data_IF_718108151120
#
_entry.id   IF_718108151120
#
_cell.length_a   1.000
_cell.length_b   1.000
_cell.length_c   1.000
_cell.angle_alpha   90.00
_cell.angle_beta   90.00
_cell.angle_gamma   90.00
#
_symmetry.space_group_name_H-M   'P 1'
#
loop_
_entity.id
_entity.type
_entity.pdbx_description
1 polymer ?
#
# COMPACT_ATOMS: atom_id res chain seq x y z
N UNK A 1 31.87 28.86 -32.30
CA UNK A 1 32.88 27.74 -31.23
C UNK A 1 33.75 27.65 -30.23
N UNK A 2 33.79 27.05 -29.55
CA UNK A 2 35.34 27.31 -28.51
C UNK A 2 36.14 26.05 -28.95
N UNK A 3 37.43 26.06 -29.00
CA UNK A 3 38.33 25.48 -29.26
C UNK A 3 38.60 24.84 -28.20
N UNK A 4 38.81 23.24 -28.05
CA UNK A 4 38.91 22.48 -26.41
C UNK A 4 39.64 21.42 -26.98
N UNK A 5 40.71 21.24 -26.06
CA UNK A 5 41.51 19.91 -26.37
C UNK A 5 40.52 18.68 -25.42
N UNK A 6 39.85 19.02 -24.78
CA UNK A 6 39.08 17.82 -24.34
C UNK A 6 37.35 18.25 -23.19
N UNK A 7 36.80 17.63 -24.19
CA UNK A 7 34.98 17.71 -23.72
C UNK A 7 34.49 16.57 -22.36
N UNK A 8 34.47 17.32 -21.55
CA UNK A 8 34.22 16.40 -20.47
C UNK A 8 32.71 16.42 -20.22
N UNK A 9 32.11 15.24 -20.28
CA UNK A 9 29.95 15.26 -20.11
C UNK A 9 29.69 15.02 -18.98
N UNK A 10 29.55 15.72 -18.02
CA UNK A 10 28.68 15.39 -17.23
C UNK A 10 26.90 14.74 -17.05
N UNK A 11 26.94 13.65 -17.52
CA UNK A 11 25.35 13.10 -17.77
C UNK A 11 24.98 12.79 -16.73
N UNK A 12 23.39 12.83 -17.08
CA UNK A 12 22.62 12.56 -16.01
C UNK A 12 22.21 11.18 -15.47
N UNK A 13 21.84 10.62 -14.44
CA UNK A 13 21.68 9.38 -13.86
C UNK A 13 20.22 9.35 -14.57
N UNK A 14 20.06 7.93 -15.47
CA UNK A 14 18.42 7.79 -15.62
C UNK A 14 17.66 6.33 -14.96
N UNK A 15 16.44 6.35 -14.43
CA UNK A 15 15.87 5.54 -13.89
C UNK A 15 16.16 4.06 -14.97
N UNK A 16 15.51 3.03 -14.91
CA UNK A 16 15.44 1.97 -16.17
C UNK A 16 14.14 2.49 -16.58
N UNK A 17 14.01 1.99 -18.03
CA UNK A 17 12.91 2.53 -18.56
C UNK A 17 11.63 1.30 -18.39
N UNK A 18 12.11 0.14 -17.70
CA UNK A 18 10.85 -0.19 -17.04
C UNK A 18 10.46 -0.22 -15.71
N UNK A 19 11.39 0.84 -14.79
CA UNK A 19 11.30 1.79 -12.92
C UNK A 19 9.29 1.66 -13.45
N UNK A 20 8.83 2.16 -14.31
CA UNK A 20 7.38 2.57 -14.40
C UNK A 20 6.28 1.72 -14.41
N UNK A 21 6.61 0.51 -15.28
CA UNK A 21 5.93 -0.83 -15.23
C UNK A 21 6.06 -1.72 -13.88
N UNK A 22 7.12 -1.69 -13.36
CA UNK A 22 7.47 -2.20 -12.53
C UNK A 22 6.50 -1.45 -11.29
N UNK A 23 6.83 -0.18 -10.94
CA UNK A 23 6.02 0.64 -10.01
C UNK A 23 4.36 0.10 -9.99
N UNK A 24 3.91 0.20 -11.16
CA UNK A 24 2.30 -0.32 -11.63
C UNK A 24 2.50 -1.73 -11.07
N UNK A 25 2.90 -2.69 -11.05
CA UNK A 25 3.09 -3.83 -11.25
C UNK A 25 2.52 -4.24 -9.36
N UNK A 26 3.78 -3.34 -8.76
CA UNK A 26 4.16 -3.24 -7.03
C UNK A 26 3.11 -2.29 -6.35
N UNK A 27 2.05 -1.49 -7.33
CA UNK A 27 1.46 -0.15 -6.98
C UNK A 27 2.44 0.70 -6.02
N UNK A 28 3.94 1.10 -6.39
CA UNK A 28 4.36 1.64 -5.63
C UNK A 28 4.85 2.91 -5.80
N UNK A 29 5.15 4.27 -5.51
CA UNK A 29 4.82 6.04 -5.78
C UNK A 29 6.47 5.49 -6.59
N UNK A 30 6.53 6.34 -7.65
CA UNK A 30 7.38 7.01 -8.23
C UNK A 30 7.25 8.71 -8.55
N UNK A 31 8.08 9.19 -8.67
CA UNK A 31 8.00 10.73 -9.07
C UNK A 31 8.24 11.19 -10.47
N UNK A 32 8.24 12.49 -10.59
CA UNK A 32 8.22 12.76 -11.46
C UNK A 32 9.48 12.72 -12.94
N UNK A 33 10.31 11.75 -12.29
CA UNK A 33 11.65 11.47 -12.91
C UNK A 33 11.58 10.00 -12.93
N UNK A 34 10.22 8.93 -12.86
CA UNK A 34 10.36 7.94 -12.35
C UNK A 34 11.19 6.97 -11.42
N UNK A 35 11.77 8.13 -10.07
CA UNK A 35 12.49 6.76 -9.33
C UNK A 35 11.84 7.04 -8.26
N UNK A 36 11.94 6.12 -7.65
CA UNK A 36 10.83 5.82 -6.41
C UNK A 36 10.82 6.37 -5.47
N UNK A 37 10.20 6.53 -4.66
CA UNK A 37 9.34 7.31 -3.57
C UNK A 37 9.73 6.98 -2.33
N UNK A 38 10.22 6.95 -1.07
CA UNK A 38 10.19 7.12 -0.03
C UNK A 38 9.34 7.59 0.56
N UNK A 39 8.37 6.41 1.85
CA UNK A 39 6.98 7.17 2.21
C UNK A 39 7.56 8.08 3.23
N UNK A 40 8.72 8.49 3.96
CA UNK A 40 9.21 9.61 4.88
C UNK A 40 10.80 9.83 4.56
N UNK A 41 11.42 10.98 4.04
CA UNK A 41 12.89 11.03 3.87
C UNK A 41 13.26 11.16 4.79
N UNK A 42 13.11 10.89 6.16
CA UNK A 42 14.01 11.28 7.85
C UNK A 42 13.17 10.28 8.27
N UNK A 43 11.74 10.05 8.04
CA UNK A 43 11.38 8.72 9.56
C UNK A 43 11.19 7.47 8.83
N UNK A 44 10.97 7.39 7.57
CA UNK A 44 11.39 5.89 7.24
C UNK A 44 11.83 6.28 5.90
N UNK A 45 13.28 6.30 5.27
CA UNK A 45 13.76 6.76 4.09
C UNK A 45 14.26 5.62 3.40
N UNK A 46 13.71 4.05 3.73
CA UNK A 46 14.14 3.17 2.98
C UNK A 46 12.89 2.18 2.53
N UNK A 47 11.86 2.76 3.11
CA UNK A 47 10.56 2.09 3.03
C UNK A 47 9.16 2.69 2.15
N UNK A 48 8.99 1.75 0.97
CA UNK A 48 7.96 2.68 0.26
C UNK A 48 6.97 3.04 1.02
N UNK A 49 5.54 4.21 0.52
CA UNK A 49 4.45 3.89 1.34
C UNK A 49 3.84 2.67 0.95
N UNK A 50 4.20 1.87 -0.13
CA UNK A 50 3.39 0.96 0.22
C UNK A 50 4.05 -0.49 1.49
N UNK A 51 3.36 -1.01 2.10
CA UNK A 51 3.90 -1.80 3.35
C UNK A 51 4.45 -2.82 2.50
N UNK A 52 5.90 -3.29 3.05
CA UNK A 52 6.50 -4.68 2.51
C UNK A 52 6.97 -4.72 1.03
N UNK A 53 7.57 -2.96 0.99
CA UNK A 53 8.26 -3.00 0.00
C UNK A 53 9.04 -1.94 0.21
N UNK A 54 10.62 -2.12 0.23
CA UNK A 54 11.98 -1.96 0.55
C UNK A 54 12.65 -0.94 -0.46
N UNK A 55 12.91 0.36 -0.25
CA UNK A 55 14.09 1.20 -1.62
C UNK A 55 15.30 0.59 -0.80
N UNK A 56 16.40 0.60 -1.99
CA UNK A 56 17.84 0.88 -1.86
C UNK A 56 18.64 0.88 -3.44
N UNK A 57 19.25 2.23 -2.82
CA UNK A 57 20.36 1.91 -4.28
C UNK A 57 19.69 2.93 -4.88
N UNK A 58 20.51 3.10 -6.46
CA UNK A 58 19.54 4.31 -7.42
C UNK A 58 18.72 4.12 -7.81
N UNK A 59 17.57 3.14 -7.04
CA UNK A 59 16.39 2.84 -7.64
C UNK A 59 15.73 4.37 -6.99
N UNK A 60 16.13 4.97 -6.30
CA UNK A 60 15.23 6.19 -5.55
C UNK A 60 15.68 7.63 -6.02
N UNK A 61 16.90 7.41 -6.53
CA UNK A 61 17.65 8.84 -7.10
C UNK A 61 19.12 8.52 -7.39
N UNK A 62 19.87 9.37 -8.08
CA UNK A 62 21.20 8.94 -8.30
C UNK A 62 22.04 9.19 -6.84
N UNK A 63 22.85 7.98 -6.42
CA UNK A 63 23.80 8.35 -5.41
C UNK A 63 25.18 7.23 -5.25
N UNK A 64 26.14 8.02 -4.54
CA UNK A 64 27.39 7.18 -4.29
C UNK A 64 27.71 5.59 -4.04
N UNK A 65 28.64 5.06 -3.93
CA UNK A 65 28.77 3.62 -3.94
C UNK A 65 28.34 3.52 -2.23
N UNK A 66 28.95 4.61 -1.48
CA UNK A 66 29.43 4.26 0.02
C UNK A 66 27.04 4.93 0.51
N UNK A 67 27.21 5.95 -0.12
CA UNK A 67 25.74 5.84 0.34
C UNK A 67 24.39 4.96 -0.32
N UNK A 68 25.00 4.22 -1.16
CA UNK A 68 24.36 2.57 -1.94
C UNK A 68 24.33 1.97 -0.73
N UNK A 69 25.70 1.68 -0.66
CA UNK A 69 25.66 0.29 0.20
C UNK A 69 25.18 0.51 1.96
N UNK A 70 25.14 1.85 2.52
CA UNK A 70 24.38 2.04 3.65
C UNK A 70 22.91 1.86 3.95
N UNK A 71 23.04 2.33 2.34
CA UNK A 71 20.73 2.08 2.27
C UNK A 71 20.39 0.93 1.96
N UNK A 72 21.23 -0.13 1.54
CA UNK A 72 20.94 -1.68 1.29
C UNK A 72 21.37 -1.98 3.13
N UNK A 73 22.54 -1.68 3.62
CA UNK A 73 22.12 -2.28 5.17
C UNK A 73 20.76 -1.77 6.00
N UNK A 74 20.28 -0.23 5.75
CA UNK A 74 19.19 0.06 6.30
C UNK A 74 18.16 -0.82 5.63
N UNK A 75 17.89 -1.14 4.71
CA UNK A 75 17.46 -2.17 4.51
C UNK A 75 16.92 -3.53 4.70
N UNK A 76 17.78 -4.04 4.59
CA UNK A 76 18.47 -5.51 5.33
C UNK A 76 18.00 -5.13 6.76
N UNK A 77 18.17 -4.49 7.10
CA UNK A 77 17.60 -4.26 9.11
C UNK A 77 16.27 -4.08 9.06
N UNK A 78 15.66 -3.58 7.81
CA UNK A 78 14.17 -3.25 7.85
C UNK A 78 13.34 -4.34 8.02
N UNK A 79 13.90 -5.18 6.73
CA UNK A 79 13.30 -6.77 6.46
C UNK A 79 13.33 -7.62 7.19
N UNK A 80 14.61 -7.41 7.70
CA UNK A 80 15.22 -8.63 9.09
C UNK A 80 13.91 -8.02 10.21
N UNK A 81 13.77 -7.05 10.73
CA UNK A 81 12.68 -6.03 11.42
C UNK A 81 11.58 -6.77 11.72
N UNK A 82 11.35 -6.86 10.24
CA UNK A 82 9.79 -7.19 9.83
C UNK A 82 9.47 -8.69 10.22
N UNK A 83 10.52 -9.78 9.15
CA UNK A 83 10.33 -11.00 9.35
C UNK A 83 11.43 -11.85 10.44
N UNK A 84 11.79 -11.12 11.63
CA UNK A 84 12.20 -12.25 12.34
C UNK A 84 11.24 -12.25 13.49
N UNK A 85 9.75 -11.74 13.61
CA UNK A 85 8.63 -12.02 14.48
C UNK A 85 7.66 -13.01 14.12
N UNK A 86 7.52 -13.79 15.06
CA UNK A 86 6.83 -15.26 14.91
C UNK A 86 5.45 -14.29 14.05
N UNK A 87 4.79 -13.31 14.35
CA UNK A 87 3.84 -12.62 13.94
C UNK A 87 3.76 -11.54 13.47
N UNK A 88 3.27 -11.07 12.33
CA UNK A 88 2.96 -9.47 11.98
C UNK A 88 2.15 -8.79 12.53
N UNK A 89 2.63 -7.63 13.35
CA UNK A 89 1.55 -6.57 13.86
C UNK A 89 0.89 -5.81 12.56
N UNK A 90 -0.58 -6.33 12.30
CA UNK A 90 -1.26 -5.51 11.49
C UNK A 90 -1.83 -3.97 12.02
N UNK A 91 -2.05 -3.03 11.49
CA UNK A 91 -3.11 -1.55 12.31
C UNK A 91 -4.15 -2.38 12.44
N UNK A 92 -4.43 -1.78 13.60
CA UNK A 92 -6.14 -2.64 14.29
C UNK A 92 -6.87 -1.97 13.33
N UNK A 93 -6.67 -0.62 12.79
CA UNK A 93 -7.70 0.20 12.23
C UNK A 93 -8.41 -0.01 10.70
N UNK A 94 -8.78 -1.04 10.54
CA UNK A 94 -9.13 -1.70 9.50
C UNK A 94 -10.21 -1.35 8.78
N UNK A 95 -11.05 -1.62 8.20
CA UNK A 95 -11.92 -1.71 7.31
C UNK A 95 -13.04 -2.77 7.61
N UNK A 96 -14.04 -3.16 7.97
CA UNK A 96 -14.87 -4.00 8.90
C UNK A 96 -16.36 -4.28 7.95
N UNK A 97 -16.84 -5.47 7.86
CA UNK A 97 -18.47 -5.36 6.78
C UNK A 97 -19.34 -5.77 8.23
N UNK A 98 -20.42 -4.95 8.43
CA UNK A 98 -21.39 -5.60 8.83
C UNK A 98 -22.15 -6.06 8.05
N UNK A 99 -22.26 -7.36 8.13
CA UNK A 99 -22.94 -8.66 7.27
C UNK A 99 -24.14 -8.45 7.95
N UNK A 100 -24.98 -8.36 9.13
CA UNK A 100 -26.58 -8.24 9.03
C UNK A 100 -27.33 -6.91 7.92
N UNK A 101 -26.47 -5.97 7.44
CA UNK A 101 -27.24 -5.34 6.83
C UNK A 101 -26.08 -4.54 5.31
N UNK A 102 -25.32 -5.67 4.99
CA UNK A 102 -24.12 -6.31 3.84
C UNK A 102 -25.75 -6.89 3.06
N UNK A 103 -25.70 -5.99 1.78
CA UNK A 103 -26.15 -6.54 0.37
C UNK A 103 -26.02 -7.25 -0.52
N UNK A 104 -24.51 -7.49 -0.30
CA UNK A 104 -24.28 -8.49 -1.06
C UNK A 104 -23.35 -7.79 -2.54
N UNK A 105 -23.63 -6.66 -2.62
CA UNK A 105 -23.79 -5.85 -4.02
C UNK A 105 -22.51 -5.67 -4.54
N UNK A 106 -21.34 -5.77 -3.42
CA UNK A 106 -19.69 -5.90 -3.93
C UNK A 106 -19.02 -5.29 -4.61
N UNK A 107 -19.74 -3.89 -4.56
CA UNK A 107 -19.14 -2.74 -4.97
C UNK A 107 -17.47 -2.37 -4.52
N UNK A 108 -17.57 -3.00 -2.78
CA UNK A 108 -16.28 -2.59 -2.14
C UNK A 108 -14.59 -3.30 -2.50
N UNK A 109 -15.50 -4.44 -3.34
CA UNK A 109 -14.58 -5.27 -4.33
C UNK A 109 -13.66 -4.53 -5.36
N UNK A 110 -14.60 -3.76 -6.08
CA UNK A 110 -14.65 -3.28 -7.26
C UNK A 110 -13.51 -1.82 -6.89
N UNK A 111 -14.01 -1.47 -6.12
CA UNK A 111 -13.58 0.15 -5.74
C UNK A 111 -11.59 0.03 -5.08
N UNK A 112 -11.71 -1.13 -4.40
CA UNK A 112 -10.61 -1.73 -3.41
C UNK A 112 -9.06 -1.90 -4.64
N UNK A 113 -8.01 -1.06 -4.49
CA UNK A 113 -6.94 -1.20 -5.55
C UNK A 113 -6.08 -1.66 -4.96
N UNK A 114 -6.39 -2.55 -3.80
CA UNK A 114 -5.26 -3.23 -3.10
C UNK A 114 -5.53 -5.03 -3.35
N UNK A 115 -7.47 -5.14 -3.86
CA UNK A 115 -8.00 -6.52 -3.77
C UNK A 115 -8.03 -6.94 -2.71
N UNK A 116 -8.25 -5.78 -1.51
CA UNK A 116 -8.28 -6.59 0.27
C UNK A 116 -9.60 -6.88 0.37
N UNK A 117 -10.95 -6.58 -0.23
CA UNK A 117 -11.84 -6.85 -0.48
C UNK A 117 -12.66 -8.15 -1.09
N UNK A 118 -12.82 -9.40 -0.35
CA UNK A 118 -14.04 -10.20 -1.30
C UNK A 118 -15.11 -10.80 -0.87
N UNK A 119 -15.94 -11.44 -2.21
CA UNK A 119 -17.24 -11.66 -1.63
C UNK A 119 -17.16 -13.44 -1.27
N UNK A 120 -17.61 -13.59 0.16
CA UNK A 120 -18.07 -14.72 0.56
C UNK A 120 -19.58 -15.43 0.98
N UNK A 121 -19.71 -16.14 0.47
CA UNK A 121 -21.01 -16.52 0.82
C UNK A 121 -21.03 -17.44 1.94
N UNK A 122 -22.05 -16.46 2.93
CA UNK A 122 -22.06 -16.53 4.20
C UNK A 122 -23.21 -17.05 4.95
N UNK A 123 -23.71 -17.77 5.76
CA UNK A 123 -25.17 -17.87 6.59
C UNK A 123 -24.95 -16.51 7.37
N UNK A 124 -25.66 -15.51 7.42
CA UNK A 124 -25.88 -14.08 7.64
C UNK A 124 -27.33 -13.79 8.87
N UNK A 125 -27.92 -13.25 10.09
CA UNK A 125 -29.05 -13.09 10.51
C UNK A 125 -28.97 -11.45 10.45
N UNK A 126 -29.76 -11.22 9.36
CA UNK A 126 -30.47 -10.07 9.33
C UNK A 126 -30.96 -9.49 10.59
N UNK A 127 -31.07 -8.31 10.50
CA UNK A 127 -31.91 -6.85 11.19
C UNK A 127 -32.81 -7.36 11.95
N UNK A 128 -33.39 -8.00 11.47
CA UNK A 128 -34.82 -8.69 11.46
C UNK A 128 -34.94 -9.89 11.85
N UNK A 129 -33.87 -10.72 12.22
CA UNK A 129 -33.92 -11.93 12.75
C UNK A 129 -33.67 -12.95 11.90
N UNK A 130 -34.26 -13.17 10.76
CA UNK A 130 -34.42 -13.96 9.33
C UNK A 130 -32.81 -14.85 9.24
N UNK A 131 -32.53 -15.86 8.94
CA UNK A 131 -31.15 -16.69 8.49
C UNK A 131 -31.29 -16.54 7.11
N UNK A 132 -30.79 -16.37 6.59
CA UNK A 132 -30.47 -16.28 5.02
C UNK A 132 -28.65 -16.03 4.25
N UNK A 133 -28.80 -17.29 3.32
CA UNK A 133 -26.88 -17.58 3.12
C UNK A 133 -27.49 -16.49 1.90
N UNK A 134 -26.54 -15.23 1.68
CA UNK A 134 -26.17 -14.87 0.56
C UNK A 134 -24.62 -14.33 0.94
N UNK A 135 -24.16 -13.72 -0.35
CA UNK A 135 -22.78 -13.16 -0.31
C UNK A 135 -22.47 -12.10 0.21
N UNK A 136 -21.70 -11.93 0.91
CA UNK A 136 -21.45 -10.83 1.92
C UNK A 136 -20.08 -10.05 1.40
N UNK A 137 -19.55 -9.20 1.45
CA UNK A 137 -18.18 -8.91 1.50
C UNK A 137 -17.35 -9.04 2.77
N UNK A 138 -16.12 -9.72 2.66
CA UNK A 138 -14.83 -9.70 3.81
C UNK A 138 -14.13 -9.34 3.27
N UNK A 139 -13.13 -8.77 4.27
CA UNK A 139 -11.96 -7.80 4.18
C UNK A 139 -10.80 -8.49 4.73
N UNK A 140 -9.46 -8.48 4.12
CA UNK A 140 -8.71 -9.35 3.76
C UNK A 140 -7.74 -8.10 4.82
N UNK A 141 -7.39 -8.32 6.14
CA UNK A 141 -6.80 -6.95 6.97
C UNK A 141 -5.47 -7.41 7.11
N UNK A 142 -4.43 -8.32 6.00
CA UNK A 142 -3.10 -8.35 5.61
C UNK A 142 -2.64 -7.32 4.29
N UNK A 143 -3.27 -7.06 3.56
CA UNK A 143 -3.96 -6.25 2.51
C UNK A 143 -4.79 -5.01 2.43
N UNK A 144 -5.48 -4.91 3.75
CA UNK A 144 -5.85 -3.71 3.61
C UNK A 144 -4.52 -2.10 4.01
N UNK A 145 -5.03 -1.51 2.89
CA UNK A 145 -3.98 -0.39 3.46
C UNK A 145 -4.61 1.20 3.85
N UNK A 146 -5.52 1.13 4.19
CA UNK A 146 -6.49 2.27 5.00
C UNK A 146 -6.59 3.67 3.95
N UNK A 147 -7.02 3.09 2.47
CA UNK A 147 -7.50 3.86 1.79
C UNK A 147 -9.19 4.56 1.81
N UNK A 148 -9.40 3.59 2.75
CA UNK A 148 -11.49 4.18 3.04
C UNK A 148 -12.07 4.18 1.65
N UNK A 149 -11.81 3.57 0.31
CA UNK A 149 -12.52 3.87 -0.89
C UNK A 149 -13.89 3.00 -0.80
N UNK A 150 -13.63 1.79 0.38
CA UNK A 150 -14.44 0.54 0.39
C UNK A 150 -15.54 1.58 1.17
N UNK A 151 -15.71 1.97 1.91
CA UNK A 151 -16.67 2.97 3.27
C UNK A 151 -18.09 3.82 2.19
N UNK A 152 -16.76 4.33 1.50
CA UNK A 152 -17.33 5.92 0.55
C UNK A 152 -18.34 5.06 -0.48
N UNK A 153 -17.84 3.86 -1.11
CA UNK A 153 -18.65 2.96 -2.11
C UNK A 153 -19.63 1.98 -1.58
N UNK A 154 -20.07 1.74 -0.60
CA UNK A 154 -20.67 1.03 0.43
C UNK A 154 -22.35 1.81 0.44
N UNK A 155 -22.82 1.25 -0.63
CA UNK A 155 -24.65 1.81 -0.88
C UNK A 155 -25.14 1.58 0.70
N UNK A 156 -24.93 0.59 1.01
CA UNK A 156 -25.90 -0.18 2.39
C UNK A 156 -25.46 0.75 3.50
N UNK A 157 -24.07 1.33 3.56
CA UNK A 157 -23.38 1.76 5.29
C UNK A 157 -23.07 0.45 5.77
N UNK A 158 -22.53 -0.83 5.16
CA UNK A 158 -22.51 -2.08 5.69
C UNK A 158 -20.70 -2.05 6.09
N UNK A 159 -19.72 -1.13 5.22
CA UNK A 159 -18.51 -0.83 5.58
C UNK A 159 -18.24 -0.05 6.46
N UNK A 160 -17.41 0.06 7.39
CA UNK A 160 -16.97 0.96 8.48
C UNK A 160 -15.56 0.65 8.67
N UNK A 161 -15.21 2.10 9.06
CA UNK A 161 -13.56 1.93 9.48
C UNK A 161 -13.72 1.79 10.92
N UNK A 162 -12.74 0.62 11.84
CA UNK A 162 -12.67 0.49 12.84
C UNK A 162 -11.73 1.69 13.50
N UNK A 163 -11.85 2.20 14.48
CA UNK A 163 -11.26 3.41 14.94
C UNK A 163 -11.66 4.75 14.91
N UNK A 164 -12.36 4.81 13.51
CA UNK A 164 -12.59 6.13 13.10
C UNK A 164 -14.09 6.08 13.11
N UNK A 165 -14.56 5.09 13.93
CA UNK A 165 -16.72 5.88 14.32
C UNK A 165 -16.43 7.13 14.53
N UNK A 166 -17.56 7.93 14.66
CA UNK A 166 -17.92 8.65 14.71
C UNK A 166 -18.40 8.92 16.61
N UNK A 167 -18.04 7.52 17.32
CA UNK A 167 -18.10 7.87 18.71
C UNK A 167 -16.71 8.16 19.02
N UNK A 168 -15.81 7.78 18.37
CA UNK A 168 -14.53 7.68 18.85
C UNK A 168 -13.79 8.94 18.10
N UNK A 169 -14.41 10.32 17.80
CA UNK A 169 -13.97 10.86 16.79
C UNK A 169 -14.55 12.44 17.55
N UNK A 170 -15.75 12.54 18.29
CA UNK A 170 -16.20 13.25 18.65
C UNK A 170 -16.71 13.06 20.13
#
# INVERSE_FOLDING_TARGET
>A
MLNTDLVVLATAVQPSPDARKLATMLTASIDNDDFYVEAHPKLRPVESPTAGIFLSGMCQGPKDIPETVSQAGAAAVKVVGLLAKDKLLTNPCTAQCDTSICSGCLACTHVCPKGANTGESKQVITKLGVRETRTVAVVNNALWQGCGACTVACPCGAMDLQCFTNQQIL
#
